data_IF_179994558213
#
_entry.id   IF_179994558213
#
_cell.length_a   1.000
_cell.length_b   1.000
_cell.length_c   1.000
_cell.angle_alpha   90.00
_cell.angle_beta   90.00
_cell.angle_gamma   90.00
#
_symmetry.space_group_name_H-M   'P 1'
#
loop_
_entity.id
_entity.type
_entity.pdbx_description
1 polymer ?
#
# COMPACT_ATOMS: atom_id res chain seq x y z
N UNK A 1 3.14 -2.57 -26.05
CA UNK A 1 4.50 -3.49 -25.34
C UNK A 1 5.83 -2.47 -25.37
N UNK A 2 5.78 -1.54 -24.74
CA UNK A 2 7.03 -0.67 -24.88
C UNK A 2 7.31 -0.55 -23.11
N UNK A 3 6.85 -1.01 -22.10
CA UNK A 3 7.02 -0.83 -20.70
C UNK A 3 8.17 -2.23 -20.45
N UNK A 4 8.02 -3.42 -20.94
CA UNK A 4 9.44 -4.04 -20.99
C UNK A 4 10.75 -3.25 -20.62
N UNK A 5 10.63 -3.08 -21.63
CA UNK A 5 12.63 -2.49 -22.09
C UNK A 5 12.78 -1.32 -20.84
N UNK A 6 11.51 -0.59 -20.70
CA UNK A 6 11.83 0.80 -19.99
C UNK A 6 11.83 0.40 -18.54
N UNK A 7 11.01 -0.76 -17.76
CA UNK A 7 11.17 -1.39 -16.63
C UNK A 7 12.84 -2.47 -16.17
N UNK A 8 13.01 -2.69 -17.68
CA UNK A 8 14.44 -3.18 -17.62
C UNK A 8 15.47 -2.16 -17.38
N UNK A 9 15.78 -1.46 -18.45
CA UNK A 9 16.48 0.17 -17.82
C UNK A 9 16.46 0.63 -17.03
N UNK A 10 15.37 1.00 -16.07
CA UNK A 10 15.02 1.71 -14.41
C UNK A 10 15.82 0.66 -13.59
N UNK A 11 15.61 -0.90 -13.92
CA UNK A 11 15.85 -1.85 -12.83
C UNK A 11 17.35 -2.33 -12.81
N UNK A 12 18.20 -1.91 -13.41
CA UNK A 12 19.61 -2.18 -14.23
C UNK A 12 19.67 -0.59 -13.69
N UNK A 13 19.34 0.40 -14.69
CA UNK A 13 19.99 1.65 -14.59
C UNK A 13 20.30 2.29 -13.14
N UNK A 14 19.20 2.52 -12.04
CA UNK A 14 19.37 2.99 -10.76
C UNK A 14 20.34 2.21 -10.09
N UNK A 15 20.83 0.74 -9.43
CA UNK A 15 21.53 -0.03 -9.07
C UNK A 15 22.43 0.59 -9.60
N UNK A 16 22.73 0.85 -10.88
CA UNK A 16 24.27 1.20 -11.02
C UNK A 16 24.59 2.44 -10.97
N UNK A 17 23.20 3.54 -11.20
CA UNK A 17 24.02 5.24 -10.53
C UNK A 17 23.85 4.97 -9.22
N UNK A 18 23.49 4.09 -8.20
CA UNK A 18 23.43 4.18 -6.81
C UNK A 18 24.54 3.88 -6.52
N UNK A 19 25.24 2.84 -7.19
CA UNK A 19 26.65 2.43 -6.95
C UNK A 19 27.17 3.39 -7.43
N UNK A 20 27.52 4.11 -8.46
CA UNK A 20 28.10 5.30 -8.94
C UNK A 20 28.06 6.46 -7.32
N UNK A 21 26.67 6.78 -7.47
CA UNK A 21 27.11 7.52 -6.14
C UNK A 21 27.30 7.70 -4.93
N UNK A 22 26.91 6.32 -4.49
CA UNK A 22 27.81 5.71 -3.50
C UNK A 22 29.48 5.57 -3.34
N UNK A 23 30.14 4.93 -4.52
CA UNK A 23 31.52 5.31 -5.06
C UNK A 23 32.08 6.88 -4.95
N UNK A 24 31.30 7.80 -5.04
CA UNK A 24 31.47 9.40 -5.25
C UNK A 24 31.38 9.64 -4.29
N UNK A 25 30.58 9.60 -3.04
CA UNK A 25 30.73 9.71 -1.59
C UNK A 25 31.55 9.45 -0.95
N UNK A 26 31.83 8.08 -1.03
CA UNK A 26 33.07 7.32 -0.29
C UNK A 26 34.59 8.00 -0.91
N UNK A 27 34.90 8.50 -2.00
CA UNK A 27 35.50 9.08 -2.51
C UNK A 27 35.80 10.74 -1.71
N UNK A 28 34.82 11.28 -1.21
CA UNK A 28 34.38 12.29 -1.06
C UNK A 28 34.51 12.57 0.68
N UNK A 29 34.10 11.29 1.70
CA UNK A 29 33.85 11.50 2.95
C UNK A 29 35.13 10.43 3.54
N UNK A 30 35.21 9.17 2.90
CA UNK A 30 35.97 8.30 3.23
C UNK A 30 34.90 6.94 2.99
N UNK A 31 35.20 5.46 2.72
CA UNK A 31 35.01 4.48 2.79
C UNK A 31 33.99 4.24 4.08
N UNK A 32 34.47 4.45 5.54
CA UNK A 32 34.40 4.15 6.44
C UNK A 32 33.06 4.64 7.23
N UNK A 33 32.79 6.44 6.64
CA UNK A 33 31.37 6.37 6.81
C UNK A 33 30.31 6.46 6.08
N UNK A 34 30.44 6.08 4.79
CA UNK A 34 29.86 5.90 3.68
C UNK A 34 29.14 4.31 4.05
N UNK A 35 29.97 3.51 4.73
CA UNK A 35 29.12 2.07 4.91
C UNK A 35 28.53 2.22 6.22
N UNK A 36 28.74 3.00 7.54
CA UNK A 36 28.46 3.09 8.35
C UNK A 36 26.86 4.59 8.23
N UNK A 37 26.99 5.15 7.24
CA UNK A 37 25.88 5.80 6.69
C UNK A 37 24.58 4.67 5.83
N UNK A 38 25.44 3.88 5.24
CA UNK A 38 24.36 2.53 4.28
C UNK A 38 23.72 1.62 5.43
N UNK A 39 24.33 1.24 6.52
CA UNK A 39 24.25 0.63 7.86
C UNK A 39 23.13 1.58 8.25
N UNK A 40 23.58 1.96 8.23
CA UNK A 40 22.57 3.35 9.47
C UNK A 40 20.84 3.49 8.96
N UNK A 41 20.62 3.34 7.06
CA UNK A 41 19.82 3.21 6.58
C UNK A 41 18.71 2.20 6.61
N UNK A 42 19.43 1.25 6.39
CA UNK A 42 19.20 -0.03 6.30
C UNK A 42 19.01 -0.51 7.74
N UNK A 43 19.69 -0.07 9.05
CA UNK A 43 18.95 -0.36 10.44
C UNK A 43 17.35 0.76 10.93
N UNK A 44 17.27 1.16 10.11
CA UNK A 44 16.71 2.42 10.52
C UNK A 44 15.12 2.17 9.58
N UNK A 45 15.03 1.66 8.27
CA UNK A 45 14.46 0.72 7.81
C UNK A 45 13.80 -0.28 8.15
N UNK A 46 14.56 -1.18 8.70
CA UNK A 46 14.44 -2.70 9.84
C UNK A 46 13.39 -1.89 10.65
N UNK A 47 14.40 -1.01 11.60
CA UNK A 47 13.76 -0.56 13.00
C UNK A 47 11.99 -0.01 12.72
N UNK A 48 11.72 0.97 11.73
CA UNK A 48 10.82 1.34 11.03
C UNK A 48 9.76 0.52 10.82
N UNK A 49 10.24 -0.72 10.08
CA UNK A 49 9.05 -1.94 9.87
C UNK A 49 8.61 -2.46 10.83
N UNK A 50 9.63 -2.60 11.52
CA UNK A 50 9.15 -3.23 13.08
C UNK A 50 7.99 -2.42 14.09
N UNK A 51 8.43 -1.29 13.96
CA UNK A 51 7.58 -0.09 14.90
C UNK A 51 6.12 0.14 14.25
N UNK A 52 6.51 0.30 13.20
CA UNK A 52 5.22 0.62 12.43
C UNK A 52 4.04 -0.39 11.77
N UNK A 53 5.12 -1.25 11.18
CA UNK A 53 4.56 -2.96 11.02
C UNK A 53 3.66 -3.18 11.91
N UNK A 54 4.34 -3.51 13.04
CA UNK A 54 3.55 -4.15 14.09
C UNK A 54 2.25 -3.61 14.67
N UNK A 55 2.45 -1.89 14.70
CA UNK A 55 1.19 -1.61 15.25
C UNK A 55 0.09 -1.36 14.51
N UNK A 56 0.65 -1.04 12.84
CA UNK A 56 -0.65 -1.14 11.73
C UNK A 56 -1.17 -2.48 11.36
N UNK A 57 -0.14 -3.82 12.13
CA UNK A 57 -0.80 -5.59 12.46
C UNK A 57 -1.75 -5.30 13.40
N UNK A 58 -1.50 -4.78 14.25
CA UNK A 58 -2.67 -4.61 15.45
C UNK A 58 -3.71 -3.93 15.07
N UNK A 59 -3.54 -2.66 14.29
CA UNK A 59 -4.78 -1.97 14.42
C UNK A 59 -5.85 -3.05 13.24
N UNK A 60 -4.94 -3.76 12.49
CA UNK A 60 -6.12 -4.44 11.39
C UNK A 60 -6.18 -5.72 12.40
N UNK A 61 -5.49 -6.25 12.76
CA UNK A 61 -6.86 -7.50 13.89
C UNK A 61 -7.88 -6.73 14.64
N UNK A 62 -7.65 -5.14 15.10
CA UNK A 62 -8.96 -4.68 15.96
C UNK A 62 -9.98 -4.48 15.17
N UNK A 63 -9.93 -3.91 14.02
CA UNK A 63 -10.91 -3.95 12.77
C UNK A 63 -11.44 -5.05 11.68
N UNK A 64 -10.55 -5.82 11.83
CA UNK A 64 -11.41 -7.00 11.86
C UNK A 64 -11.86 -8.10 12.52
N UNK A 65 -11.59 -7.69 13.81
CA UNK A 65 -12.59 -8.06 15.32
C UNK A 65 -14.11 -7.21 15.42
N UNK A 66 -13.94 -5.87 15.11
CA UNK A 66 -14.98 -5.45 14.81
C UNK A 66 -16.10 -5.61 13.38
N UNK A 67 -15.64 -6.53 12.85
CA UNK A 67 -16.40 -7.04 11.39
C UNK A 67 -16.14 -5.73 10.32
N UNK A 68 -15.16 -4.81 10.59
CA UNK A 68 -15.31 -3.89 9.62
C UNK A 68 -13.77 -4.54 8.40
N UNK A 69 -13.78 -4.10 7.30
CA UNK A 69 -12.64 -4.08 6.34
C UNK A 69 -11.52 -3.29 6.57
N UNK A 70 -10.44 -3.37 6.79
CA UNK A 70 -9.03 -2.74 7.06
C UNK A 70 -8.24 -2.15 5.84
N UNK A 71 -9.16 -1.68 5.24
CA UNK A 71 -8.86 -1.56 3.88
C UNK A 71 -7.62 0.05 3.66
N UNK A 72 -7.68 0.69 4.62
CA UNK A 72 -6.84 1.71 5.18
C UNK A 72 -5.62 1.14 5.58
N UNK A 73 -5.48 0.08 6.70
CA UNK A 73 -4.48 -0.30 7.41
C UNK A 73 -3.63 -1.25 6.63
N UNK A 74 -4.36 -2.06 5.67
CA UNK A 74 -3.72 -2.86 4.29
C UNK A 74 -2.56 -1.94 3.54
N UNK A 75 -3.20 -0.87 3.16
CA UNK A 75 -2.34 -0.05 2.26
C UNK A 75 -1.12 0.77 3.04
N UNK A 76 -1.64 1.46 4.15
CA UNK A 76 -0.16 1.79 4.69
C UNK A 76 0.67 0.72 5.23
N UNK A 77 0.12 -0.41 5.26
CA UNK A 77 0.93 -1.84 5.73
C UNK A 77 1.72 -2.40 4.14
N UNK A 78 1.16 -2.10 3.22
CA UNK A 78 2.49 -2.00 2.08
C UNK A 78 3.06 -1.31 1.79
N UNK A 79 2.69 0.53 1.80
CA UNK A 79 3.87 1.52 1.89
C UNK A 79 4.98 1.60 3.05
N UNK A 80 4.54 0.97 4.40
CA UNK A 80 5.45 0.53 5.32
C UNK A 80 6.66 -0.46 5.11
N UNK A 81 6.09 -0.97 4.37
CA UNK A 81 6.26 -2.27 3.62
C UNK A 81 7.26 -2.23 2.70
N UNK A 82 6.86 -1.74 1.88
CA UNK A 82 8.02 -1.37 0.11
C UNK A 82 8.80 -0.11 0.37
N UNK A 83 8.57 0.73 1.75
CA UNK A 83 10.16 1.56 1.40
C UNK A 83 10.43 1.15 3.12
N UNK A 84 10.12 0.28 3.66
CA UNK A 84 11.41 0.06 4.49
C UNK A 84 12.17 -1.19 3.51
N UNK A 85 11.96 -1.86 2.83
CA UNK A 85 12.25 -2.80 2.00
C UNK A 85 13.42 -1.82 0.84
N UNK A 86 12.93 -0.69 0.71
CA UNK A 86 13.70 0.02 -0.61
C UNK A 86 14.75 0.96 0.49
N UNK A 87 14.63 0.76 1.95
CA UNK A 87 15.49 1.41 2.71
C UNK A 87 16.72 0.68 3.58
N UNK A 88 16.22 -0.99 2.84
CA UNK A 88 17.34 -2.11 3.12
C UNK A 88 18.28 -1.92 1.81
N UNK A 89 18.04 -1.78 0.84
CA UNK A 89 18.48 -1.84 -0.36
C UNK A 89 19.58 -0.58 -0.53
N UNK A 90 20.86 -0.25 -0.22
CA UNK A 90 21.50 0.61 -0.28
C UNK A 90 21.95 1.28 -1.22
N UNK A 91 21.54 2.45 -1.72
CA UNK A 91 20.88 3.54 -2.63
C UNK A 91 20.62 4.67 -1.76
N UNK A 92 21.45 5.92 -2.00
CA UNK A 92 21.19 7.18 -1.46
C UNK A 92 20.09 7.85 -2.48
N UNK A 93 19.53 7.59 -3.37
CA UNK A 93 18.26 7.65 -4.06
C UNK A 93 17.25 7.18 -3.20
N UNK A 94 17.23 5.92 -3.70
CA UNK A 94 16.57 4.91 -2.94
C UNK A 94 16.31 4.78 -1.56
N UNK A 95 16.69 5.35 -0.54
CA UNK A 95 17.04 6.07 0.87
C UNK A 95 16.06 6.94 1.09
N UNK A 96 16.60 7.88 0.45
CA UNK A 96 15.95 9.16 0.51
C UNK A 96 14.01 8.81 -0.45
N UNK A 97 13.92 8.09 -0.74
CA UNK A 97 12.32 7.85 -1.61
C UNK A 97 12.04 6.96 -0.29
N UNK A 98 12.52 6.04 0.14
CA UNK A 98 12.17 5.45 1.41
C UNK A 98 12.09 5.63 2.13
N UNK A 99 12.36 6.65 3.11
CA UNK A 99 12.71 7.06 4.50
C UNK A 99 11.01 8.74 3.90
N UNK A 100 11.25 9.12 2.70
CA UNK A 100 10.02 10.04 1.98
C UNK A 100 8.15 9.40 2.29
N UNK A 101 8.73 8.07 2.16
CA UNK A 101 7.28 6.86 1.96
C UNK A 101 7.06 6.55 3.18
N UNK A 102 8.00 6.45 3.87
CA UNK A 102 7.80 6.14 5.77
C UNK A 102 7.72 7.58 6.22
N UNK A 103 7.56 8.30 6.35
CA UNK A 103 6.85 9.58 6.73
C UNK A 103 5.27 9.60 6.92
N UNK A 104 4.56 9.95 8.06
CA UNK A 104 3.21 9.82 8.20
C UNK A 104 2.56 10.98 7.22
N UNK A 105 3.21 11.87 7.80
CA UNK A 105 2.18 12.91 6.71
C UNK A 105 2.56 12.45 5.13
N UNK A 106 3.43 12.23 4.52
CA UNK A 106 3.47 11.90 3.71
C UNK A 106 3.01 10.55 2.71
N UNK A 107 3.14 9.77 3.63
CA UNK A 107 2.16 8.53 3.58
C UNK A 107 1.00 8.87 2.99
N UNK A 108 0.06 9.43 3.89
CA UNK A 108 -1.57 9.96 4.31
C UNK A 108 -1.43 11.21 2.40
N UNK A 109 -0.18 11.61 1.95
CA UNK A 109 -0.57 12.60 0.78
C UNK A 109 -0.29 11.41 -0.38
N UNK A 110 0.47 10.24 0.01
CA UNK A 110 0.65 10.05 -1.40
C UNK A 110 -0.51 8.94 -1.62
N UNK A 111 -1.69 8.16 -0.36
CA UNK A 111 -2.29 7.59 -0.33
C UNK A 111 -3.48 8.41 -0.81
N UNK A 112 -3.81 9.70 -0.37
CA UNK A 112 -4.76 10.48 -0.68
C UNK A 112 -5.01 10.85 -1.98
N UNK A 113 -3.74 11.13 -2.65
CA UNK A 113 -3.04 11.27 -4.44
C UNK A 113 -3.92 10.00 -5.07
N UNK A 114 -3.27 8.78 -4.60
CA UNK A 114 -3.54 7.62 -5.03
C UNK A 114 -4.86 7.52 -5.10
N UNK A 115 -5.50 7.62 -4.14
CA UNK A 115 -7.76 7.17 -3.73
C UNK A 115 -8.14 8.79 -4.63
N UNK A 116 -7.99 9.49 -4.88
CA UNK A 116 -8.59 10.48 -6.19
C UNK A 116 -8.00 10.45 -7.33
N UNK A 117 -7.03 9.69 -7.50
CA UNK A 117 -6.60 9.07 -9.07
C UNK A 117 -7.30 7.75 -9.04
N UNK A 118 -7.99 6.83 -8.10
CA UNK A 118 -8.84 5.67 -8.11
C UNK A 118 -10.01 6.11 -8.27
N UNK A 119 -10.52 6.96 -7.68
CA UNK A 119 -11.58 7.46 -7.84
C UNK A 119 -12.00 8.25 -9.24
N UNK A 120 -11.23 7.58 -10.31
CA UNK A 120 -11.60 7.51 -11.93
C UNK A 120 -11.81 5.99 -11.73
N UNK A 121 -13.18 5.64 -12.29
CA UNK A 121 -13.85 4.88 -12.94
C UNK A 121 -13.68 3.31 -11.86
N UNK A 122 -14.53 3.76 -11.02
CA UNK A 122 -15.19 3.13 -9.96
C UNK A 122 -17.11 4.10 -10.09
N UNK A 123 -17.28 3.71 -11.41
CA UNK A 123 -18.35 3.53 -12.03
C UNK A 123 -18.62 2.30 -10.98
N UNK A 124 -18.66 2.32 -9.99
CA UNK A 124 -19.87 1.16 -9.46
C UNK A 124 -21.23 1.00 -10.34
N UNK A 125 -21.27 0.27 -10.89
CA UNK A 125 -22.71 -0.35 -11.69
C UNK A 125 -23.36 -0.26 -10.61
N UNK A 126 -23.65 0.93 -10.47
CA UNK A 126 -25.03 0.74 -9.10
C UNK A 126 -25.89 0.73 -10.51
N UNK A 127 -25.79 -0.55 -10.63
CA UNK A 127 -27.55 -0.64 -11.38
C UNK A 127 -28.83 -0.67 -10.39
N UNK A 128 -29.42 0.56 -11.24
CA UNK A 128 -30.85 0.97 -10.67
C UNK A 128 -30.78 0.75 -9.39
N UNK A 129 -30.66 1.82 -9.07
CA UNK A 129 -30.99 2.70 -7.70
C UNK A 129 -32.03 3.80 -7.92
N UNK A 130 -33.19 3.62 -8.49
CA UNK A 130 -34.32 4.72 -8.24
C UNK A 130 -34.86 5.18 -6.81
N UNK A 131 -35.46 6.48 -6.32
CA UNK A 131 -35.64 6.39 -5.20
C UNK A 131 -36.75 5.96 -4.75
N UNK A 132 -36.31 5.24 -3.14
CA UNK A 132 -37.31 4.28 -2.42
C UNK A 132 -38.35 4.23 -2.25
N UNK A 133 -38.93 3.86 -3.31
CA UNK A 133 -40.51 3.52 -3.14
C UNK A 133 -40.31 1.87 -2.35
N UNK A 134 -41.28 1.71 -1.34
CA UNK A 134 -40.70 0.46 -0.34
C UNK A 134 -41.20 -0.70 -1.30
N UNK A 135 -40.30 -1.39 -1.50
CA UNK A 135 -40.43 -2.59 -2.13
C UNK A 135 -42.23 -3.87 -2.15
N UNK A 136 -42.42 -3.39 -3.07
CA UNK A 136 -43.81 -4.02 -2.98
C UNK A 136 -43.48 -5.42 -3.52
N UNK A 137 -43.47 -6.06 -2.27
CA UNK A 137 -43.20 -7.80 -2.85
C UNK A 137 -44.67 -8.24 -3.19
N UNK A 138 -44.61 -8.69 -5.16
CA UNK A 138 -45.62 -9.50 -5.31
C UNK A 138 -45.37 -10.62 -4.74
N UNK A 139 -46.07 -11.40 -3.75
CA UNK A 139 -46.11 -12.68 -3.66
C UNK A 139 -47.71 -13.15 -4.44
N UNK A 140 -46.84 -14.52 -5.42
CA UNK A 140 -48.17 -15.48 -5.39
C UNK A 140 -48.45 -16.40 -4.71
N UNK A 141 -49.59 -15.89 -4.65
CA UNK A 141 -50.36 -16.71 -3.56
C UNK A 141 -50.54 -18.03 -3.95
N UNK A 142 -50.49 -19.42 -4.32
CA UNK A 142 -51.02 -20.94 -4.54
C UNK A 142 -52.04 -21.31 -3.04
N UNK A 143 -53.59 -21.00 -3.77
CA UNK A 143 -54.70 -22.04 -2.80
C UNK A 143 -53.97 -23.21 -2.92
N UNK A 144 -53.19 -23.56 -1.46
CA UNK A 144 -53.65 -25.00 -1.11
C UNK A 144 -55.09 -25.37 -0.87
N UNK A 145 -55.94 -26.20 -0.96
CA UNK A 145 -56.91 -27.03 -0.70
C UNK A 145 -56.70 -27.25 0.25
N UNK A 146 -57.53 -27.40 1.72
CA UNK A 146 -57.56 -27.90 2.82
C UNK A 146 -57.07 -29.33 2.53
N UNK A 147 -56.13 -29.87 3.14
CA UNK A 147 -55.69 -31.36 3.32
C UNK A 147 -56.48 -31.94 4.07
N UNK A 148 -57.42 -32.53 3.36
CA UNK A 148 -58.46 -33.53 4.30
C UNK A 148 -58.03 -34.58 4.54
N UNK A 149 -56.82 -34.72 5.38
CA UNK A 149 -56.40 -35.70 6.39
C UNK A 149 -56.98 -36.20 7.70
N UNK A 150 -57.72 -37.17 7.87
CA UNK A 150 -59.05 -37.73 8.34
C UNK A 150 -57.62 -38.28 9.41
#
# INVERSE_FOLDING_TARGET
MRIFPLFALILIGLPLLELYLLIKVGTLIGALPTVALVVGTALLGAFLLRRQGLSNYRRMQQSMARGEVPAQEMMEGVVILVGSVLLLVPGLITDVIGLLCLLPPLRRAIIAFWLRRVRVEMKVSAGGGGPDRGRVYDAEYRHLPPDDDR
#
